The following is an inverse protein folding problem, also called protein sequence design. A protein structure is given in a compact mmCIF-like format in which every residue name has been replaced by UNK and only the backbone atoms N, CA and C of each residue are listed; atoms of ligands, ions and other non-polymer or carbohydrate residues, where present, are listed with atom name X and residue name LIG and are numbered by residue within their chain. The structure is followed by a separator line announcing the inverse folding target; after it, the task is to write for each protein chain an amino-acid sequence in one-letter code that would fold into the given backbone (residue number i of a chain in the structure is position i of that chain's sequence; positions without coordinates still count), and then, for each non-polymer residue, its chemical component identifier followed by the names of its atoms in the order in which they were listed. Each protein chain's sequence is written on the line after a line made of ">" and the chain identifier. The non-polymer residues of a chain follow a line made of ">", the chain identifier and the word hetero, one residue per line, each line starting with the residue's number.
data_IF_400662552813
#
_entry.id   IF_400662552813
#
_cell.length_a   1.000
_cell.length_b   1.000
_cell.length_c   1.000
_cell.angle_alpha   90.00
_cell.angle_beta   90.00
_cell.angle_gamma   90.00
#
_symmetry.space_group_name_H-M   'P 1'
#
loop_
_entity.id
_entity.type
_entity.pdbx_description
1 polymer ?
#
# COMPACT_ATOMS: atom_id res chain seq x y z
N UNK A 1 -23.19 15.88 -7.94
CA UNK A 1 -22.98 15.41 -9.20
C UNK A 1 -22.67 14.01 -8.26
N UNK A 2 -22.73 12.62 -8.52
CA UNK A 2 -22.07 11.13 -7.71
C UNK A 2 -21.31 10.98 -8.48
N UNK A 3 -19.74 11.44 -8.18
CA UNK A 3 -18.74 10.48 -8.85
C UNK A 3 -19.06 9.03 -8.44
N UNK A 4 -18.76 8.44 -9.57
CA UNK A 4 -18.64 6.61 -9.66
C UNK A 4 -17.34 6.57 -9.87
N UNK A 5 -16.96 5.42 -9.33
CA UNK A 5 -15.55 4.78 -9.14
C UNK A 5 -15.60 3.52 -10.70
N UNK A 6 -14.25 3.68 -10.96
CA UNK A 6 -14.33 2.41 -11.58
C UNK A 6 -15.00 0.97 -11.42
N UNK A 7 -15.45 0.05 -11.88
CA UNK A 7 -15.72 -1.14 -11.26
C UNK A 7 -14.63 -2.36 -11.38
N UNK A 8 -13.22 -1.43 -11.35
CA UNK A 8 -12.22 -2.41 -11.04
C UNK A 8 -11.72 -1.59 -10.26
N UNK A 9 -12.00 -0.81 -9.51
CA UNK A 9 -11.58 -0.29 -8.07
C UNK A 9 -12.51 -0.62 -6.94
N UNK A 10 -12.15 -0.54 -5.90
CA UNK A 10 -12.96 -1.23 -4.52
C UNK A 10 -12.06 -0.56 -3.46
N UNK A 11 -12.92 0.35 -3.34
CA UNK A 11 -11.92 0.92 -1.75
C UNK A 11 -12.66 0.19 -0.23
N UNK A 12 -11.47 -0.01 0.73
CA UNK A 12 -12.23 -0.64 1.73
C UNK A 12 -11.79 0.50 2.72
N UNK A 13 -12.78 0.82 3.10
CA UNK A 13 -13.17 2.12 4.52
C UNK A 13 -12.74 1.52 5.58
N UNK A 14 -11.75 1.93 5.64
CA UNK A 14 -10.47 1.81 7.62
C UNK A 14 -11.38 2.61 8.67
N UNK A 15 -10.70 2.12 10.03
CA UNK A 15 -11.43 2.71 11.07
C UNK A 15 -10.04 3.13 11.55
N UNK A 16 -10.21 3.86 12.84
CA UNK A 16 -9.33 4.47 13.80
C UNK A 16 -7.98 4.15 13.51
N UNK A 17 -6.81 4.57 12.94
CA UNK A 17 -5.12 4.16 12.79
C UNK A 17 -5.08 2.85 11.76
N UNK A 18 -5.72 3.63 10.59
CA UNK A 18 -6.02 2.76 9.48
C UNK A 18 -5.78 3.20 7.99
N UNK A 19 -4.87 3.51 7.47
CA UNK A 19 -5.28 4.56 6.29
C UNK A 19 -6.51 3.23 5.47
N UNK A 20 -7.40 4.17 4.43
CA UNK A 20 -8.12 3.30 3.78
C UNK A 20 -7.09 2.39 2.67
N UNK A 21 -7.62 1.15 2.56
CA UNK A 21 -6.90 0.15 1.27
C UNK A 21 -7.95 0.33 0.24
N UNK A 22 -6.58 0.58 -1.07
CA UNK A 22 -7.80 0.67 -2.28
C UNK A 22 -7.11 -1.08 -2.85
N UNK A 23 -8.12 -1.43 -3.59
CA UNK A 23 -8.32 -3.01 -4.50
C UNK A 23 -8.50 -2.12 -5.87
N UNK A 24 -7.13 -2.67 -6.78
CA UNK A 24 -7.58 -2.62 -8.42
C UNK A 24 -7.50 -4.11 -8.47
N UNK A 25 -8.73 -4.25 -9.60
CA UNK A 25 -8.37 -6.05 -10.15
C UNK A 25 -7.93 -5.80 -11.58
N UNK A 26 -7.26 -6.64 -11.61
CA UNK A 26 -6.63 -6.53 -13.01
C UNK A 26 -6.66 -8.14 -13.61
N UNK A 27 -8.45 -8.52 -14.62
CA UNK A 27 -8.34 -9.61 -14.79
C UNK A 27 -8.07 -10.57 -13.42
N UNK A 28 -7.33 -11.79 -13.38
CA UNK A 28 -7.16 -12.75 -12.03
C UNK A 28 -6.21 -12.55 -11.13
N UNK A 29 -5.69 -11.10 -11.54
CA UNK A 29 -4.74 -10.91 -10.38
C UNK A 29 -5.14 -9.01 -10.01
N UNK A 30 -4.45 -8.47 -8.84
CA UNK A 30 -5.18 -7.78 -7.74
C UNK A 30 -3.67 -6.68 -7.92
N UNK A 31 -3.98 -5.47 -7.13
CA UNK A 31 -2.84 -4.69 -7.12
C UNK A 31 -3.81 -4.00 -5.80
N UNK A 32 -2.99 -4.06 -4.65
CA UNK A 32 -3.39 -3.31 -2.87
C UNK A 32 -2.51 -2.08 -3.16
N UNK A 33 -3.03 -0.89 -2.88
CA UNK A 33 -2.59 0.23 -2.52
C UNK A 33 -2.93 0.42 -0.58
N UNK A 34 -1.62 0.59 0.15
CA UNK A 34 -1.52 0.76 1.40
C UNK A 34 -2.28 -0.55 2.39
N UNK A 35 -1.77 -1.22 3.22
CA UNK A 35 -2.07 -1.93 4.24
C UNK A 35 -2.99 -2.12 5.55
N UNK A 36 -3.03 -0.39 6.18
CA UNK A 36 -3.78 -0.11 7.49
C UNK A 36 -2.32 -0.61 8.64
N UNK A 37 -3.02 -0.47 9.86
CA UNK A 37 -1.96 -0.44 11.31
C UNK A 37 -2.27 -1.80 11.42
N UNK A 38 -0.42 -2.34 11.99
CA UNK A 38 -0.36 -3.76 12.52
C UNK A 38 -1.25 -4.11 13.19
N UNK A 39 -1.87 -3.55 14.36
CA UNK A 39 -2.59 -4.57 14.98
C UNK A 39 -4.26 -4.44 14.55
N UNK A 40 -4.78 -4.16 13.34
CA UNK A 40 -5.77 -4.20 12.21
C UNK A 40 -4.97 -5.37 11.08
N UNK A 41 -4.03 -6.10 11.38
CA UNK A 41 -3.08 -6.96 10.04
C UNK A 41 -4.08 -8.20 9.71
N UNK A 42 -4.67 -8.79 10.80
CA UNK A 42 -5.37 -9.97 10.53
C UNK A 42 -6.83 -10.00 10.26
N UNK A 43 -7.02 -8.23 10.48
CA UNK A 43 -8.72 -7.85 9.73
C UNK A 43 -8.44 -7.85 8.19
N UNK A 44 -7.14 -6.89 8.41
CA UNK A 44 -6.80 -6.46 6.77
C UNK A 44 -6.48 -7.66 5.66
N UNK A 45 -6.05 -9.04 6.30
CA UNK A 45 -5.71 -9.91 5.63
C UNK A 45 -7.24 -10.79 5.40
N UNK A 46 -8.16 -10.56 6.02
CA UNK A 46 -9.66 -11.16 6.06
C UNK A 46 -10.22 -10.55 4.65
N UNK A 47 -10.30 -9.34 4.95
CA UNK A 47 -11.47 -8.73 4.45
C UNK A 47 -10.34 -8.34 3.03
N UNK A 48 -9.19 -8.19 2.87
CA UNK A 48 -8.16 -8.68 1.42
C UNK A 48 -8.87 -9.93 0.99
N UNK A 49 -8.54 -10.82 1.67
CA UNK A 49 -8.84 -12.17 0.85
C UNK A 49 -10.50 -12.62 0.37
N UNK A 50 -11.53 -12.09 1.52
CA UNK A 50 -12.66 -12.11 0.40
C UNK A 50 -12.95 -11.33 -0.68
N UNK A 51 -12.28 -10.10 -0.43
CA UNK A 51 -12.55 -8.72 -1.40
C UNK A 51 -11.50 -9.31 -2.74
N UNK A 52 -10.85 -10.28 -2.73
CA UNK A 52 -10.17 -10.83 -3.93
C UNK A 52 -11.46 -11.98 -4.85
N UNK A 53 -12.07 -12.80 -4.19
CA UNK A 53 -12.72 -13.33 -4.57
C UNK A 53 -12.24 -14.44 -5.71
N UNK A 54 -11.00 -15.12 -5.14
CA UNK A 54 -10.12 -15.84 -5.81
C UNK A 54 -8.77 -15.60 -6.60
N UNK A 55 -9.40 -14.25 -6.75
CA UNK A 55 -7.70 -13.43 -7.76
C UNK A 55 -6.65 -13.53 -6.89
N UNK A 56 -5.46 -13.39 -7.58
CA UNK A 56 -3.94 -13.16 -6.89
C UNK A 56 -3.79 -11.51 -6.35
N UNK A 57 -3.76 -11.68 -5.43
CA UNK A 57 -2.50 -10.29 -4.51
C UNK A 57 -1.73 -10.39 -5.37
N UNK A 58 -1.21 -9.79 -6.80
CA UNK A 58 0.12 -9.87 -6.95
C UNK A 58 0.73 -8.49 -6.65
N UNK A 59 0.16 -7.51 -6.16
CA UNK A 59 1.17 -6.10 -5.90
C UNK A 59 0.62 -6.05 -4.44
N UNK A 60 1.36 -5.54 -3.71
CA UNK A 60 0.75 -4.31 -2.48
C UNK A 60 2.01 -2.86 -2.95
N UNK A 61 1.49 -1.86 -3.27
CA UNK A 61 2.11 -0.21 -3.41
C UNK A 61 1.45 0.10 -1.55
N UNK A 62 2.71 0.66 -1.51
CA UNK A 62 2.48 1.81 -0.32
C UNK A 62 2.76 3.31 -0.90
N UNK A 63 1.94 4.33 -0.82
CA UNK A 63 1.94 5.71 -0.83
C UNK A 63 3.32 6.05 0.10
N UNK A 64 3.49 5.96 1.03
CA UNK A 64 4.68 6.21 1.93
C UNK A 64 4.84 5.34 3.26
N UNK A 65 5.82 5.39 3.78
CA UNK A 65 5.74 4.28 4.80
C UNK A 65 5.51 4.67 6.42
N UNK A 66 4.82 5.56 6.80
CA UNK A 66 3.62 5.86 8.13
C UNK A 66 3.01 4.59 8.33
N UNK A 67 3.30 4.31 9.66
CA UNK A 67 2.69 2.85 10.15
C UNK A 67 1.59 2.27 9.84
N UNK A 68 0.75 3.53 9.93
CA UNK A 68 -0.95 3.26 9.57
C UNK A 68 -0.91 2.76 7.89
N UNK A 69 -0.03 3.19 6.89
CA UNK A 69 0.41 2.52 5.72
C UNK A 69 0.71 1.40 5.71
N UNK A 70 1.85 1.03 6.52
CA UNK A 70 2.41 -0.15 5.89
C UNK A 70 2.34 -0.92 7.42
N UNK A 71 1.63 -1.17 8.03
CA UNK A 71 1.27 -2.30 8.79
C UNK A 71 0.70 -3.28 8.97
N UNK A 72 0.08 -3.74 7.59
CA UNK A 72 -0.19 -4.83 7.32
C UNK A 72 0.54 -5.43 6.20
N UNK A 73 1.77 -4.62 5.63
CA UNK A 73 2.46 -5.74 4.71
C UNK A 73 3.09 -6.79 4.72
N UNK A 74 3.39 -7.03 5.81
CA UNK A 74 3.85 -8.46 6.30
C UNK A 74 3.36 -9.33 6.73
N UNK A 75 1.90 -9.18 7.20
CA UNK A 75 0.71 -10.23 7.30
C UNK A 75 0.52 -10.88 5.59
N UNK A 76 0.16 -9.71 4.66
CA UNK A 76 -0.20 -9.61 4.03
C UNK A 76 0.87 -10.36 2.31
N UNK A 77 2.01 -10.20 2.90
CA UNK A 77 3.48 -10.46 2.22
C UNK A 77 3.09 -12.19 2.46
N UNK A 78 3.42 -12.37 3.53
CA UNK A 78 3.21 -13.73 4.60
C UNK A 78 1.96 -14.78 3.95
N UNK A 79 1.17 -14.24 3.95
CA UNK A 79 -0.58 -14.88 3.21
C UNK A 79 -0.26 -15.01 1.68
N UNK A 80 -0.72 -13.72 1.29
CA UNK A 80 -0.49 -13.78 -0.53
C UNK A 80 0.41 -14.04 -1.19
N UNK A 81 2.04 -14.25 -0.98
CA UNK A 81 3.04 -13.84 -1.47
C UNK A 81 3.07 -12.97 -2.71
N UNK A 82 2.92 -11.66 -1.86
CA UNK A 82 2.47 -10.49 -3.36
C UNK A 82 3.59 -9.90 -3.07
N UNK A 83 4.47 -9.37 -4.13
CA UNK A 83 5.59 -8.20 -4.34
C UNK A 83 4.96 -6.99 -3.69
N UNK A 84 6.13 -6.41 -3.03
CA UNK A 84 5.48 -5.31 -2.50
C UNK A 84 5.98 -4.02 -3.08
N UNK A 85 5.94 -2.73 -3.51
CA UNK A 85 6.27 -1.60 -4.31
C UNK A 85 6.49 -0.94 -3.02
N UNK A 86 7.61 0.39 -2.65
CA UNK A 86 7.60 1.41 -1.94
C UNK A 86 8.21 2.30 -2.60
N UNK A 87 8.08 3.70 -2.48
CA UNK A 87 8.35 4.65 -2.83
C UNK A 87 10.21 4.72 -2.75
N UNK A 88 10.26 4.80 -3.85
CA UNK A 88 12.47 4.86 -3.97
C UNK A 88 12.84 5.66 -3.11
N UNK A 89 12.84 6.30 -2.70
CA UNK A 89 13.00 7.45 -1.42
C UNK A 89 13.20 6.99 0.13
N UNK A 90 12.26 5.63 0.20
CA UNK A 90 12.24 4.61 1.40
C UNK A 90 13.24 3.35 1.43
N UNK A 91 13.95 3.51 0.44
CA UNK A 91 14.35 2.20 -0.03
C UNK A 91 15.12 1.40 0.84
N UNK A 92 15.99 2.55 1.47
CA UNK A 92 17.33 1.85 2.53
C UNK A 92 16.76 1.93 3.70
N UNK A 93 15.78 3.31 4.38
CA UNK A 93 14.91 3.17 6.00
C UNK A 93 13.71 1.53 5.71
N UNK A 94 13.93 1.22 4.43
CA UNK A 94 12.81 -0.03 4.50
C UNK A 94 13.80 -1.32 4.58
N UNK A 95 14.83 -1.05 4.02
CA UNK A 95 15.66 -2.65 3.39
C UNK A 95 16.30 -2.92 5.39
N UNK A 96 17.20 -1.73 5.46
CA UNK A 96 17.73 -1.68 7.21
C UNK A 96 16.89 -1.49 7.91
N UNK A 97 15.24 -1.22 7.98
CA UNK A 97 14.50 -1.44 8.85
C UNK A 97 14.42 -0.07 9.87
N UNK A 98 15.15 0.68 9.47
CA UNK A 98 15.59 1.99 10.92
C UNK A 98 13.90 2.79 10.78
N UNK A 99 14.09 2.08 12.03
CA UNK A 99 12.60 2.93 12.67
C UNK A 99 12.65 3.92 12.96
N UNK A 100 13.73 4.60 13.13
CA UNK A 100 13.60 6.18 13.24
C UNK A 100 13.62 6.80 12.37
N UNK A 101 13.62 6.51 11.00
CA UNK A 101 13.63 6.96 9.31
C UNK A 101 12.36 6.80 9.29
N UNK A 102 11.73 5.55 9.84
CA UNK A 102 10.42 5.09 9.29
C UNK A 102 9.09 5.86 10.31
N UNK A 103 9.87 6.55 11.53
CA UNK A 103 8.71 7.46 12.40
C UNK A 103 7.99 6.46 13.49
N UNK A 104 8.56 5.55 13.37
CA UNK A 104 8.00 4.41 14.50
C UNK A 104 8.41 4.08 15.63
N UNK A 105 9.77 4.07 16.01
CA UNK A 105 10.23 4.65 17.14
C UNK A 105 9.96 6.11 18.07
N UNK A 106 9.87 6.86 17.14
CA UNK A 106 10.03 8.77 17.25
C UNK A 106 8.81 8.52 18.01
N UNK A 107 7.53 8.03 17.18
CA UNK A 107 5.86 8.67 17.73
C UNK A 107 5.37 7.53 18.57
N UNK A 108 5.86 6.46 19.05
CA UNK A 108 5.68 5.34 20.03
C UNK A 108 4.76 4.07 18.81
N UNK A 109 4.97 4.51 17.75
CA UNK A 109 4.35 3.33 16.49
C UNK A 109 4.76 2.14 16.22
N UNK A 110 4.02 1.24 15.52
CA UNK A 110 4.83 -0.40 15.60
C UNK A 110 4.05 -0.68 14.21
N UNK A 111 5.14 -1.72 13.60
CA UNK A 111 5.00 -2.62 12.19
C UNK A 111 5.82 -3.12 12.27
N UNK A 112 5.08 -4.00 11.63
CA UNK A 112 5.76 -5.60 11.21
C UNK A 112 6.90 -5.68 10.43
N UNK A 113 8.46 -5.94 10.21
CA UNK A 113 9.08 -5.65 9.28
C UNK A 113 8.68 -6.29 8.01
N UNK A 114 9.29 -5.97 7.18
CA UNK A 114 8.93 -6.51 5.86
C UNK A 114 9.94 -6.53 4.81
N UNK A 115 9.88 -6.72 3.64
CA UNK A 115 10.76 -7.20 2.49
C UNK A 115 9.96 -6.36 1.30
N UNK A 116 10.84 -5.00 0.77
CA UNK A 116 10.30 -4.82 -0.88
C UNK A 116 10.65 -5.35 -1.79
N UNK A 117 10.37 -5.76 -2.40
CA UNK A 117 10.65 -5.92 -3.88
C UNK A 117 11.41 -4.91 -5.09
N UNK A 118 10.53 -4.54 -5.16
CA UNK A 118 10.51 -3.32 -5.91
C UNK A 118 10.41 -1.61 -5.72
N UNK A 119 10.78 -1.06 -6.53
CA UNK A 119 10.52 0.21 -5.95
C UNK A 119 10.10 1.27 -7.28
N UNK A 120 9.21 2.55 -6.83
CA UNK A 120 8.43 3.34 -7.58
C UNK A 120 8.93 4.82 -7.46
N UNK A 121 9.30 5.73 -8.54
CA UNK A 121 9.44 7.03 -8.42
C UNK A 121 8.72 7.86 -8.71
N UNK A 122 8.38 9.32 -8.94
CA UNK A 122 8.13 10.22 -9.23
C UNK A 122 8.07 10.61 -10.50
N UNK A 123 6.99 10.22 -11.16
CA UNK A 123 7.29 10.14 -13.11
C UNK A 123 6.52 8.80 -13.12
N UNK A 124 7.33 7.51 -12.41
CA UNK A 124 6.75 6.48 -13.04
C UNK A 124 5.50 6.10 -13.29
N UNK A 125 4.93 5.21 -14.40
CA UNK A 125 3.91 5.28 -14.55
C UNK A 125 3.23 3.24 -14.50
N UNK A 126 2.38 3.37 -13.92
CA UNK A 126 2.04 1.65 -14.16
C UNK A 126 0.73 1.58 -13.83
N UNK A 127 0.01 0.39 -14.00
CA UNK A 127 -1.32 0.08 -14.57
C UNK A 127 -2.14 -0.25 -13.01
N UNK A 128 -2.99 -0.23 -13.28
CA UNK A 128 -3.88 -0.67 -11.55
C UNK A 128 -5.49 -0.79 -12.03
N UNK A 129 -5.83 -2.13 -12.50
CA UNK A 129 -7.01 -2.00 -12.52
C UNK A 129 -7.90 -1.29 -13.94
N UNK A 130 -7.03 -1.75 -15.04
CA UNK A 130 -6.99 -1.99 -16.05
C UNK A 130 -7.05 0.03 -16.77
N UNK A 131 -6.32 0.16 -16.16
CA UNK A 131 -5.64 1.97 -16.43
C UNK A 131 -4.50 2.54 -16.19
N UNK A 132 -3.85 3.52 -16.73
CA UNK A 132 -3.04 3.56 -16.30
C UNK A 132 -3.16 4.61 -15.08
N UNK A 133 -1.75 4.62 -14.16
CA UNK A 133 -2.02 5.70 -13.10
C UNK A 133 -0.77 6.51 -13.35
N UNK A 134 -0.14 7.78 -13.04
CA UNK A 134 1.30 7.99 -12.94
C UNK A 134 1.62 8.38 -11.25
N UNK A 135 2.47 8.29 -11.02
CA UNK A 135 3.42 8.26 -9.82
C UNK A 135 3.65 9.97 -9.71
N UNK A 136 3.18 10.53 -8.68
CA UNK A 136 3.37 12.37 -8.33
C UNK A 136 3.81 12.27 -7.16
N UNK A 137 5.15 12.81 -7.05
CA UNK A 137 5.60 13.71 -5.46
C UNK A 137 4.53 14.59 -5.12
N UNK A 138 4.17 14.12 -3.57
CA UNK A 138 3.57 14.93 -2.85
C UNK A 138 4.00 14.80 -1.34
N UNK A 139 5.23 15.66 -1.45
CA UNK A 139 6.06 16.03 -0.09
C UNK A 139 5.12 17.35 0.99
N UNK A 140 5.23 16.89 1.98
CA UNK A 140 5.03 17.19 2.69
C UNK A 140 4.93 16.71 4.35
N UNK A 141 3.65 15.97 4.51
CA UNK A 141 3.28 14.71 5.26
C UNK A 141 4.48 14.03 6.11
N UNK A 142 4.81 13.56 4.69
CA UNK A 142 5.98 12.39 4.18
C UNK A 142 6.70 13.56 3.46
N UNK A 143 8.18 13.36 3.03
CA UNK A 143 8.98 13.66 2.31
C UNK A 143 9.12 12.73 1.29
N UNK A 144 9.34 11.93 1.55
CA UNK A 144 8.84 10.48 0.42
C UNK A 144 7.06 10.02 -0.46
N UNK A 145 6.79 11.05 -0.26
CA UNK A 145 5.40 10.16 -0.22
C UNK A 145 4.32 10.41 -1.75
N UNK A 146 4.21 9.76 -2.30
CA UNK A 146 3.69 9.69 -3.38
C UNK A 146 1.94 9.22 -3.65
N UNK A 147 1.53 10.06 -4.40
CA UNK A 147 -0.02 10.05 -4.87
C UNK A 147 -0.03 9.05 -6.53
N UNK A 148 -1.03 8.29 -6.95
CA UNK A 148 -1.25 8.00 -8.08
C UNK A 148 -2.44 8.48 -8.39
N UNK A 149 -2.01 9.18 -9.75
CA UNK A 149 -3.03 9.78 -10.22
C UNK A 149 -3.17 9.27 -12.09
N UNK A 150 -4.56 9.19 -12.10
CA UNK A 150 -5.13 9.19 -13.41
C UNK A 150 -5.36 10.33 -13.87
N UNK A 151 -5.46 10.60 -15.35
CA UNK A 151 -5.96 11.97 -15.79
C UNK A 151 -7.51 11.61 -16.36
#
# INVERSE_FOLDING_TARGET
>A
MTVRLPDSLLVLERGWLSANNILFFDGDDATLVDSGYVTHAAQTVDLVGHALRGRRLARLINTHSHSDHIGGNAALQAKFGCEIVVPAGLHASVAEWDENALLLSPLGQQAARFQHDSLIGAGDRLAMGGLEWQALAVPGHDMEALAYYNP
#
